data_IF_529448859182
#
_entry.id   IF_529448859182
#
_cell.length_a   1.000
_cell.length_b   1.000
_cell.length_c   1.000
_cell.angle_alpha   90.00
_cell.angle_beta   90.00
_cell.angle_gamma   90.00
#
_symmetry.space_group_name_H-M   'P 1'
#
loop_
_entity.id
_entity.type
_entity.pdbx_description
1 polymer ?
#
# COMPACT_ATOMS: atom_id res chain seq x y z
N UNK A 1 4.94 -11.69 -5.21
CA UNK A 1 5.17 -10.52 -5.63
C UNK A 1 5.69 -9.75 -4.58
N UNK A 2 6.99 -9.04 -4.47
CA UNK A 2 7.53 -8.49 -3.32
C UNK A 2 6.57 -7.34 -3.87
N UNK A 3 5.52 -6.57 -2.65
CA UNK A 3 5.15 -5.09 -2.58
C UNK A 3 6.12 -4.02 -1.42
N UNK A 4 6.75 -5.39 -0.59
CA UNK A 4 8.02 -4.71 -0.26
C UNK A 4 9.03 -3.93 -0.77
N UNK A 5 9.38 -2.48 -0.24
CA UNK A 5 10.37 -1.83 -0.80
C UNK A 5 11.43 -2.27 -0.60
N UNK A 6 12.78 -3.02 -1.29
CA UNK A 6 13.68 -3.61 -0.46
C UNK A 6 14.56 -2.39 -0.83
N UNK A 7 15.04 -1.87 0.59
CA UNK A 7 15.89 -0.94 0.62
C UNK A 7 15.68 0.69 0.43
N UNK A 8 14.04 1.17 -0.06
CA UNK A 8 13.67 1.99 -0.05
C UNK A 8 13.46 3.63 1.23
N UNK A 9 14.01 2.93 2.50
CA UNK A 9 13.93 3.63 3.30
C UNK A 9 15.58 2.83 4.29
N UNK A 10 16.69 3.60 4.42
CA UNK A 10 17.56 3.09 4.62
C UNK A 10 17.12 3.44 6.14
N UNK A 11 16.82 2.40 6.76
CA UNK A 11 15.33 2.19 7.66
C UNK A 11 16.61 1.13 8.89
N UNK A 12 16.33 1.49 10.19
CA UNK A 12 16.68 0.37 10.98
C UNK A 12 16.57 -0.80 10.78
N UNK A 13 17.76 -1.61 11.02
CA UNK A 13 17.64 -3.54 10.30
C UNK A 13 17.00 -3.68 12.37
N UNK A 14 16.13 -3.47 12.62
CA UNK A 14 15.67 -4.41 13.71
C UNK A 14 14.59 -5.15 13.20
N UNK A 15 14.95 -6.57 13.66
CA UNK A 15 13.95 -7.92 13.47
C UNK A 15 12.98 -7.35 14.31
N UNK A 16 11.55 -7.87 14.02
CA UNK A 16 10.46 -7.06 14.84
C UNK A 16 9.95 -7.83 16.08
N UNK A 17 10.81 -9.17 16.38
CA UNK A 17 10.94 -9.66 17.69
C UNK A 17 11.88 -9.12 18.62
N UNK A 18 13.02 -8.04 17.98
CA UNK A 18 14.14 -7.41 18.81
C UNK A 18 13.28 -6.03 19.82
N UNK A 19 13.45 -6.59 20.73
CA UNK A 19 12.76 -5.48 22.27
C UNK A 19 13.72 -3.53 21.88
N UNK A 20 12.96 -2.88 21.66
CA UNK A 20 13.55 -1.88 22.34
C UNK A 20 14.50 -1.48 23.33
N UNK A 21 15.50 -0.86 23.50
CA UNK A 21 15.90 -0.26 25.10
C UNK A 21 14.64 0.87 25.32
N UNK A 22 13.73 0.40 26.10
CA UNK A 22 13.12 1.64 26.14
C UNK A 22 13.25 2.70 27.45
N UNK A 23 13.11 3.92 26.90
CA UNK A 23 13.83 5.08 27.56
C UNK A 23 12.94 5.27 29.12
N UNK A 24 11.72 4.93 28.86
CA UNK A 24 10.21 4.92 30.25
C UNK A 24 9.34 4.21 30.09
N UNK A 25 8.50 3.90 30.44
CA UNK A 25 7.44 3.25 30.72
C UNK A 25 6.11 3.71 30.18
N UNK A 26 6.48 5.10 29.52
CA UNK A 26 4.90 6.22 28.91
C UNK A 26 4.84 5.69 27.63
N UNK A 27 3.83 5.03 27.50
CA UNK A 27 3.08 5.15 26.30
C UNK A 27 2.37 5.56 25.74
N UNK A 28 2.36 6.19 24.22
CA UNK A 28 1.96 7.11 23.87
C UNK A 28 0.41 6.88 22.77
N UNK A 29 -0.60 6.68 22.27
CA UNK A 29 -1.36 6.41 21.72
C UNK A 29 -1.13 8.05 20.44
N UNK A 30 -0.67 7.24 18.98
CA UNK A 30 -0.96 8.47 18.06
C UNK A 30 -1.63 7.91 16.92
N UNK A 31 -2.10 8.86 16.03
CA UNK A 31 -2.69 9.07 15.02
C UNK A 31 -2.28 9.25 13.93
N UNK A 32 -2.16 7.93 12.91
CA UNK A 32 -1.13 8.02 11.86
C UNK A 32 -1.93 8.14 10.38
N UNK A 33 -1.69 8.92 9.64
CA UNK A 33 -2.29 8.92 7.95
C UNK A 33 -1.28 9.00 6.89
N UNK A 34 -1.49 8.66 6.05
CA UNK A 34 -0.75 8.56 4.61
C UNK A 34 -2.05 9.46 3.47
N UNK A 35 -2.84 10.02 4.22
CA UNK A 35 -3.55 10.85 3.14
C UNK A 35 -4.61 9.99 2.32
N UNK A 36 -4.72 8.89 2.54
CA UNK A 36 -5.87 7.46 1.72
C UNK A 36 -6.98 8.21 2.44
N UNK A 37 -7.26 8.33 3.10
CA UNK A 37 -8.72 8.47 3.95
C UNK A 37 -8.49 9.09 5.06
N UNK A 38 -9.76 10.13 5.73
CA UNK A 38 -9.92 10.69 6.58
C UNK A 38 -9.80 10.03 8.23
N UNK A 39 -9.92 8.17 7.91
CA UNK A 39 -9.85 7.60 9.11
C UNK A 39 -8.41 7.41 9.28
N UNK A 40 -7.81 7.70 10.50
CA UNK A 40 -6.15 7.43 10.76
C UNK A 40 -5.92 6.32 11.18
N UNK A 41 -4.57 5.44 11.10
CA UNK A 41 -4.54 4.44 11.82
C UNK A 41 -3.83 4.90 13.32
N UNK A 42 -4.37 4.10 13.95
CA UNK A 42 -4.35 4.39 15.40
C UNK A 42 -3.01 3.18 16.29
N UNK A 43 -1.83 3.96 16.80
CA UNK A 43 -1.02 2.95 16.93
C UNK A 43 -0.48 3.63 18.69
N UNK A 44 0.14 2.37 19.15
CA UNK A 44 0.46 3.17 20.42
C UNK A 44 1.96 2.83 20.64
N UNK A 45 2.83 3.55 20.93
CA UNK A 45 4.09 3.81 20.72
C UNK A 45 4.79 4.91 22.22
N UNK A 46 5.80 4.19 22.80
CA UNK A 46 6.58 4.21 23.25
C UNK A 46 8.36 4.77 23.32
N UNK A 47 9.10 5.60 24.18
CA UNK A 47 10.11 6.32 23.69
C UNK A 47 11.41 4.91 23.82
N UNK A 48 11.94 5.17 23.08
CA UNK A 48 13.39 4.28 23.10
C UNK A 48 14.73 4.86 23.50
N UNK A 49 15.72 4.29 23.56
CA UNK A 49 17.17 5.24 23.48
C UNK A 49 18.01 4.08 22.19
N UNK A 50 18.30 5.00 21.17
CA UNK A 50 18.47 4.62 20.37
C UNK A 50 19.96 3.90 20.27
N UNK A 51 20.26 2.70 19.77
CA UNK A 51 21.41 2.45 19.34
C UNK A 51 22.51 2.84 18.30
N UNK A 52 23.71 2.86 18.18
CA UNK A 52 24.28 3.05 17.15
C UNK A 52 24.07 3.43 15.67
N UNK A 53 22.99 1.57 15.56
CA UNK A 53 22.61 1.93 13.64
C UNK A 53 21.23 2.23 13.72
N UNK A 54 20.58 2.39 14.54
CA UNK A 54 19.01 3.38 14.43
C UNK A 54 19.15 4.00 13.63
N UNK A 55 18.37 4.13 12.86
CA UNK A 55 17.75 4.87 11.86
C UNK A 55 16.86 6.20 12.24
N UNK A 56 17.55 7.51 13.30
CA UNK A 56 15.91 8.14 14.12
C UNK A 56 15.76 9.66 13.21
N UNK A 57 16.68 9.48 11.94
CA UNK A 57 16.12 10.76 11.32
C UNK A 57 15.60 10.61 9.73
N UNK A 58 15.26 11.27 9.52
CA UNK A 58 14.24 11.92 8.48
C UNK A 58 15.36 12.94 6.79
N UNK A 59 15.73 11.73 5.69
CA UNK A 59 16.67 13.03 4.95
C UNK A 59 15.87 12.77 3.71
N UNK A 60 16.57 14.30 2.48
CA UNK A 60 15.54 14.46 1.19
C UNK A 60 16.47 15.05 0.68
N UNK A 61 16.45 15.28 -0.56
CA UNK A 61 17.08 16.23 -1.51
C UNK A 61 16.41 17.54 -1.23
N UNK A 62 17.25 19.20 -1.07
CA UNK A 62 17.04 20.15 -1.08
C UNK A 62 16.05 20.72 -3.35
N UNK A 63 15.37 21.62 -3.11
CA UNK A 63 14.87 21.60 -4.39
C UNK A 63 16.20 22.21 -5.17
N UNK A 64 17.14 22.33 -4.86
CA UNK A 64 18.62 22.22 -5.72
C UNK A 64 18.83 21.38 -6.41
N UNK A 65 18.49 19.92 -6.06
CA UNK A 65 18.22 18.51 -6.40
C UNK A 65 20.32 17.76 -6.00
N UNK A 66 20.84 18.64 -5.08
CA UNK A 66 22.43 18.41 -4.96
C UNK A 66 22.43 18.11 -3.29
N UNK A 67 21.67 19.27 -2.33
CA UNK A 67 21.98 19.26 -0.96
C UNK A 67 21.15 18.11 -0.11
N UNK A 68 21.87 17.60 0.09
CA UNK A 68 21.56 16.62 1.74
C UNK A 68 20.86 17.34 2.58
N UNK A 69 19.18 17.55 2.65
CA UNK A 69 19.28 17.88 4.04
C UNK A 69 18.76 16.85 4.88
N UNK A 70 19.01 16.96 6.81
CA UNK A 70 18.77 15.83 7.32
C UNK A 70 17.67 16.79 8.52
N UNK A 71 17.16 16.04 9.73
CA UNK A 71 16.03 16.41 10.42
C UNK A 71 16.23 14.87 11.29
N UNK A 72 16.28 15.17 12.60
CA UNK A 72 15.99 14.43 13.64
C UNK A 72 14.57 14.20 13.93
N UNK A 73 14.21 12.71 14.54
CA UNK A 73 13.12 12.34 14.24
C UNK A 73 12.99 11.87 15.85
N UNK A 74 12.08 12.37 16.86
CA UNK A 74 11.54 12.23 18.17
C UNK A 74 12.27 9.77 18.12
N UNK A 75 13.01 9.82 19.13
CA UNK A 75 12.66 8.24 19.01
C UNK A 75 11.39 7.33 19.33
N UNK A 76 10.64 6.94 18.90
CA UNK A 76 9.54 6.55 19.21
C UNK A 76 9.15 5.07 18.61
N UNK A 77 9.04 4.00 19.01
CA UNK A 77 8.82 2.85 18.50
C UNK A 77 7.26 2.06 19.07
N UNK A 78 6.91 0.92 18.37
CA UNK A 78 5.37 0.37 18.57
C UNK A 78 5.73 -0.17 19.90
N UNK A 79 5.30 0.04 20.96
CA UNK A 79 4.88 -0.67 21.96
C UNK A 79 4.67 -2.58 22.19
N UNK A 80 3.74 -2.62 21.68
CA UNK A 80 3.04 -3.50 21.49
C UNK A 80 3.18 -3.80 20.37
N UNK A 81 3.39 -5.00 19.40
CA UNK A 81 3.79 -5.65 18.37
C UNK A 81 2.51 -6.50 17.84
N UNK A 82 1.89 -7.19 18.74
CA UNK A 82 0.83 -8.02 18.63
C UNK A 82 -0.47 -7.24 18.68
N UNK A 83 -0.80 -6.27 19.17
CA UNK A 83 -1.84 -5.31 19.35
C UNK A 83 -1.84 -4.64 18.05
N UNK A 84 -0.86 -4.26 17.80
CA UNK A 84 -0.67 -3.06 16.28
C UNK A 84 -1.10 -4.23 15.16
N UNK A 85 -0.19 -5.54 14.97
CA UNK A 85 -1.25 -6.23 14.17
C UNK A 85 -2.08 -6.28 14.33
N UNK A 86 -2.86 -6.82 15.38
CA UNK A 86 -4.34 -6.84 15.17
C UNK A 86 -5.26 -5.55 15.09
N UNK A 87 -4.51 -4.53 15.47
CA UNK A 87 -4.83 -2.95 14.85
C UNK A 87 -4.74 -2.92 13.46
N UNK A 88 -3.79 -3.21 12.45
CA UNK A 88 -3.76 -3.06 11.47
C UNK A 88 -4.30 -3.75 10.58
N UNK A 89 -4.95 -4.96 11.33
CA UNK A 89 -5.65 -6.20 10.57
C UNK A 89 -6.79 -5.61 10.62
N UNK A 90 -7.92 -5.06 11.27
CA UNK A 90 -8.85 -4.47 11.62
C UNK A 90 -9.02 -3.46 10.72
N UNK A 91 -7.89 -2.61 10.88
CA UNK A 91 -8.32 -0.81 9.88
C UNK A 91 -7.95 -1.50 8.26
N UNK A 92 -7.18 -2.91 8.29
CA UNK A 92 -7.72 -3.43 6.62
C UNK A 92 -8.92 -3.66 6.34
N UNK A 93 -9.56 -4.20 7.31
CA UNK A 93 -11.02 -5.02 7.17
C UNK A 93 -12.03 -3.52 6.99
N UNK A 94 -11.69 -2.94 7.42
CA UNK A 94 -12.67 -2.22 8.04
C UNK A 94 -12.95 -0.85 7.22
N UNK A 95 -11.54 -0.59 6.29
CA UNK A 95 -11.46 0.98 5.78
C UNK A 95 -11.18 0.20 3.93
N UNK A 96 -11.18 -1.01 3.84
CA UNK A 96 -10.90 -1.67 2.17
C UNK A 96 -11.72 -0.85 1.00
N UNK A 97 -12.74 -0.45 1.07
CA UNK A 97 -13.60 0.17 0.64
C UNK A 97 -13.80 1.53 0.50
N UNK A 98 -12.62 2.57 0.89
CA UNK A 98 -12.34 3.65 0.64
C UNK A 98 -11.47 4.02 -0.42
N UNK A 99 -11.97 3.70 -1.67
CA UNK A 99 -11.57 3.21 -2.73
C UNK A 99 -11.33 4.96 -3.54
N UNK A 100 -12.50 5.80 -3.34
CA UNK A 100 -12.64 7.04 -4.05
C UNK A 100 -11.89 8.05 -2.82
N UNK A 101 -11.82 7.78 -1.68
CA UNK A 101 -10.81 8.66 -1.36
C UNK A 101 -9.40 8.70 -1.37
N UNK A 102 -8.72 7.54 -1.60
CA UNK A 102 -7.67 7.77 -2.39
C UNK A 102 -6.89 8.21 -3.21
N UNK A 103 -7.89 8.75 -4.67
CA UNK A 103 -8.19 9.01 -5.99
C UNK A 103 -8.67 10.54 -5.95
N UNK A 104 -9.05 11.10 -4.96
CA UNK A 104 -9.70 12.45 -4.84
C UNK A 104 -8.80 13.37 -5.77
N UNK A 105 -7.68 13.81 -5.94
CA UNK A 105 -7.14 14.34 -6.61
C UNK A 105 -6.67 13.91 -8.11
N UNK A 106 -7.25 12.80 -8.15
CA UNK A 106 -6.84 12.14 -9.59
C UNK A 106 -8.04 12.42 -10.58
N UNK A 107 -7.64 13.02 -12.08
CA UNK A 107 -8.62 12.63 -12.90
C UNK A 107 -10.20 12.30 -13.03
N UNK A 108 -10.90 13.48 -12.88
CA UNK A 108 -12.70 12.69 -12.58
C UNK A 108 -12.67 11.30 -12.92
N UNK A 109 -12.46 11.01 -14.52
CA UNK A 109 -12.96 9.66 -14.85
C UNK A 109 -12.21 8.37 -14.17
N UNK A 110 -11.10 8.89 -13.56
CA UNK A 110 -10.09 7.91 -12.38
C UNK A 110 -11.36 7.32 -11.14
N UNK A 111 -11.81 9.20 -10.64
CA UNK A 111 -12.32 8.98 -9.46
C UNK A 111 -13.87 8.25 -9.72
N UNK A 112 -14.33 8.09 -10.92
CA UNK A 112 -15.58 7.13 -11.30
C UNK A 112 -15.14 5.54 -11.05
N UNK A 113 -14.38 5.20 -11.56
CA UNK A 113 -14.11 4.02 -11.63
C UNK A 113 -13.88 3.55 -9.71
N UNK A 114 -13.19 4.16 -9.61
CA UNK A 114 -12.99 4.14 -8.16
C UNK A 114 -14.30 3.83 -7.24
N UNK A 115 -14.93 4.95 -7.46
CA UNK A 115 -16.51 4.83 -6.73
C UNK A 115 -16.92 3.52 -7.16
N UNK A 116 -17.13 3.57 -8.28
CA UNK A 116 -17.89 2.02 -8.87
C UNK A 116 -17.52 0.88 -7.85
N UNK A 117 -15.86 0.80 -7.43
CA UNK A 117 -15.25 -0.25 -6.59
C UNK A 117 -16.43 -0.50 -5.78
N UNK A 118 -16.31 0.34 -4.81
CA UNK A 118 -17.32 0.09 -3.33
C UNK A 118 -18.92 -0.26 -3.91
N UNK A 119 -19.46 0.65 -4.61
CA UNK A 119 -20.75 0.32 -5.22
C UNK A 119 -21.15 -1.10 -5.70
N UNK A 120 -19.96 -1.21 -6.09
CA UNK A 120 -19.83 -2.81 -7.36
C UNK A 120 -19.83 -4.19 -6.27
N UNK A 121 -19.34 -4.17 -5.01
CA UNK A 121 -18.70 -5.10 -4.09
C UNK A 121 -20.18 -4.74 -3.18
N UNK A 122 -20.83 -3.42 -2.64
CA UNK A 122 -22.24 -3.89 -1.91
C UNK A 122 -23.60 -4.34 -2.98
N UNK A 123 -23.56 -3.55 -4.41
CA UNK A 123 -24.56 -4.98 -5.49
C UNK A 123 -23.99 -6.44 -5.37
N UNK A 124 -22.70 -6.94 -5.28
CA UNK A 124 -22.38 -8.29 -5.12
C UNK A 124 -23.14 -8.86 -3.89
N UNK A 125 -22.93 -7.98 -2.57
CA UNK A 125 -23.33 -8.75 -1.14
C UNK A 125 -25.05 -8.30 -1.55
N UNK A 126 -25.48 -7.36 -1.64
CA UNK A 126 -26.69 -7.84 -1.84
C UNK A 126 -27.48 -8.83 -3.00
N UNK A 127 -26.81 -9.12 -4.08
CA UNK A 127 -27.48 -10.12 -4.58
C UNK A 127 -26.81 -11.17 -4.16
N UNK A 128 -25.64 -11.64 -3.40
CA UNK A 128 -25.84 -12.96 -3.15
C UNK A 128 -26.50 -13.35 -1.92
N UNK A 129 -26.34 -12.52 -1.52
CA UNK A 129 -27.76 -12.70 0.02
C UNK A 129 -28.96 -12.91 -0.30
N UNK A 130 -29.06 -13.15 -1.95
CA UNK A 130 -30.31 -13.50 -2.01
C UNK A 130 -30.63 -15.01 -2.26
N UNK A 131 -32.04 -15.63 -2.33
CA UNK A 131 -32.10 -17.52 -2.54
C UNK A 131 -31.68 -17.60 -3.83
N UNK A 132 -31.54 -16.49 -4.84
CA UNK A 132 -30.91 -16.88 -6.17
C UNK A 132 -29.75 -17.48 -6.19
N UNK A 133 -29.06 -16.44 -5.56
CA UNK A 133 -27.48 -16.44 -5.76
C UNK A 133 -27.25 -17.95 -5.65
N UNK A 134 -26.28 -18.08 -6.70
CA UNK A 134 -26.00 -19.43 -7.35
C UNK A 134 -24.48 -18.72 -6.66
N UNK A 135 -23.26 -20.12 -7.18
CA UNK A 135 -21.77 -20.37 -6.94
C UNK A 135 -20.53 -19.29 -7.69
N UNK A 136 -21.83 -18.51 -9.09
CA UNK A 136 -21.09 -17.64 -9.77
C UNK A 136 -20.89 -16.27 -9.44
N UNK A 137 -22.35 -16.00 -8.34
CA UNK A 137 -22.40 -14.69 -7.97
C UNK A 137 -21.33 -15.03 -6.28
N UNK A 138 -21.66 -16.09 -5.85
CA UNK A 138 -20.32 -16.27 -4.74
C UNK A 138 -18.73 -15.54 -5.15
N UNK A 139 -18.46 -16.65 -6.35
CA UNK A 139 -17.47 -16.47 -6.67
C UNK A 139 -17.25 -15.35 -6.80
N UNK A 140 -17.50 -14.51 -7.42
CA UNK A 140 -17.69 -13.23 -8.41
C UNK A 140 -17.58 -12.28 -6.98
N UNK A 141 -18.43 -12.52 -6.09
CA UNK A 141 -17.88 -11.31 -4.89
C UNK A 141 -16.67 -11.64 -4.17
N UNK A 142 -16.43 -13.14 -3.93
CA UNK A 142 -15.08 -13.52 -3.49
C UNK A 142 -13.87 -13.20 -4.26
N UNK A 143 -14.33 -12.73 -4.76
CA UNK A 143 -12.78 -12.02 -6.16
C UNK A 143 -12.43 -10.90 -5.49
N UNK A 144 -13.59 -9.84 -5.14
CA UNK A 144 -13.81 -8.33 -4.77
C UNK A 144 -13.47 -8.60 -3.23
N UNK A 145 -14.17 -9.41 -2.73
CA UNK A 145 -13.42 -9.53 -1.21
C UNK A 145 -12.05 -9.84 -0.90
N UNK A 146 -11.61 -10.66 -1.54
CA UNK A 146 -10.11 -11.12 -1.71
C UNK A 146 -9.00 -9.71 -2.14
N UNK A 147 -9.50 -8.84 -3.24
CA UNK A 147 -8.91 -7.89 -3.55
C UNK A 147 -8.97 -6.22 -2.83
N UNK A 148 -10.00 -6.19 -2.13
CA UNK A 148 -10.24 -4.98 -1.73
C UNK A 148 -9.01 -4.55 -0.26
N UNK A 149 -9.36 -5.83 0.47
CA UNK A 149 -8.17 -5.55 2.11
C UNK A 149 -7.04 -5.87 1.43
N UNK A 150 -6.67 -6.68 0.01
CA UNK A 150 -5.13 -6.78 -0.25
C UNK A 150 -4.71 -5.52 -0.38
N UNK A 151 -5.88 -4.64 -1.47
CA UNK A 151 -5.37 -3.13 -2.62
C UNK A 151 -5.19 -2.31 -1.22
N UNK A 152 -5.88 -2.28 -0.23
CA UNK A 152 -6.04 -0.67 0.97
C UNK A 152 -4.33 -1.89 1.95
N UNK A 153 -4.69 -2.20 1.86
CA UNK A 153 -3.05 -3.24 2.86
C UNK A 153 -1.74 -2.48 2.18
N UNK A 154 -1.72 -2.35 0.71
CA UNK A 154 -0.59 -2.66 -0.34
C UNK A 154 -0.48 -0.76 -0.59
N UNK A 155 -1.61 -0.24 -0.21
CA UNK A 155 -1.95 1.47 -0.36
C UNK A 155 -1.32 2.53 0.83
N UNK A 156 -1.27 1.60 2.03
CA UNK A 156 -0.92 1.40 3.02
C UNK A 156 0.53 1.81 3.65
N UNK A 157 1.46 1.04 2.58
CA UNK A 157 2.97 1.09 2.30
C UNK A 157 3.59 1.78 1.37
N UNK A 158 2.86 2.67 1.12
CA UNK A 158 3.00 3.98 -0.21
C UNK A 158 3.45 5.05 0.29
N UNK A 159 3.89 5.61 -0.14
CA UNK A 159 3.75 7.29 0.04
C UNK A 159 5.03 7.18 1.32
N UNK A 160 4.86 8.77 2.15
CA UNK A 160 5.56 8.55 3.46
C UNK A 160 4.43 9.04 4.25
N UNK A 161 4.16 8.73 5.88
CA UNK A 161 3.30 9.32 6.72
C UNK A 161 3.81 9.97 7.64
N UNK A 162 2.34 10.73 7.94
CA UNK A 162 2.66 12.05 9.14
C UNK A 162 1.69 11.67 10.41
N UNK A 163 1.86 12.25 11.21
CA UNK A 163 0.93 12.18 12.85
C UNK A 163 -0.09 13.50 12.39
N UNK A 164 -1.30 13.65 12.34
CA UNK A 164 -2.53 14.12 12.44
C UNK A 164 -3.30 13.91 13.78
N UNK A 165 -3.36 13.52 14.82
CA UNK A 165 -3.73 13.33 16.16
C UNK A 165 -3.24 14.58 16.71
N UNK A 166 -3.91 14.78 18.19
CA UNK A 166 -2.95 15.45 19.21
C UNK A 166 -1.57 15.24 19.72
N UNK A 167 -1.38 14.32 19.98
CA UNK A 167 0.03 14.01 20.35
C UNK A 167 0.78 13.72 19.48
N UNK A 168 1.98 14.75 19.82
CA UNK A 168 3.27 15.10 18.33
C UNK A 168 4.79 14.80 18.86
N UNK A 169 4.43 14.14 19.90
CA UNK A 169 6.01 13.53 20.28
C UNK A 169 7.15 14.08 20.48
N UNK A 170 6.78 15.80 20.87
CA UNK A 170 7.33 16.64 21.14
C UNK A 170 8.25 17.47 19.95
N UNK A 171 7.69 16.55 18.77
CA UNK A 171 8.28 17.22 17.13
C UNK A 171 7.16 18.23 16.33
N UNK A 172 7.87 19.31 16.16
CA UNK A 172 7.08 20.28 15.29
C UNK A 172 7.49 19.68 13.93
N UNK A 173 6.28 20.62 13.13
CA UNK A 173 6.87 20.23 11.41
C UNK A 173 8.05 21.01 11.08
N UNK A 174 8.69 20.23 10.21
CA UNK A 174 10.03 21.06 9.25
C UNK A 174 9.62 22.14 8.18
N UNK A 175 10.52 23.05 8.55
CA UNK A 175 9.85 24.36 7.67
C UNK A 175 10.96 24.46 6.66
N UNK A 176 11.90 23.57 6.39
CA UNK A 176 13.24 23.55 5.29
C UNK A 176 11.85 23.40 4.29
N UNK A 177 12.75 24.36 2.77
CA UNK A 177 12.55 24.25 2.01
C UNK A 177 12.28 22.90 0.67
N UNK A 178 10.94 22.40 0.37
CA UNK A 178 11.61 20.89 -0.31
C UNK A 178 11.11 19.90 0.67
N UNK A 179 11.02 20.34 2.07
CA UNK A 179 10.87 19.34 2.73
C UNK A 179 9.29 18.09 2.41
N UNK A 180 9.41 16.97 2.24
CA UNK A 180 8.34 16.31 1.31
C UNK A 180 6.99 15.82 2.11
N UNK A 181 6.88 16.92 3.53
CA UNK A 181 5.51 16.62 4.25
C UNK A 181 5.12 17.81 4.06
N UNK A 182 5.55 18.79 3.99
CA UNK A 182 5.22 20.05 3.97
C UNK A 182 5.23 20.43 5.53
N UNK A 183 4.03 21.54 5.54
CA UNK A 183 3.51 21.60 7.46
C UNK A 183 3.22 19.91 8.22
N UNK A 184 3.09 19.19 7.29
CA UNK A 184 3.00 17.66 8.91
C UNK A 184 4.07 17.55 9.36
N UNK A 185 4.13 16.55 10.38
CA UNK A 185 5.08 15.67 11.16
C UNK A 185 4.93 14.71 10.86
N UNK A 186 6.41 14.07 10.41
CA UNK A 186 6.69 12.81 10.38
C UNK A 186 6.53 11.82 11.21
N UNK A 187 6.23 10.59 10.79
CA UNK A 187 6.15 9.78 11.80
C UNK A 187 7.64 9.28 12.12
N UNK A 188 7.89 9.10 14.13
CA UNK A 188 9.04 8.81 14.07
C UNK A 188 9.42 6.65 12.47
N UNK A 189 10.88 6.68 12.32
CA UNK A 189 11.33 5.93 11.31
C UNK A 189 11.21 4.56 11.72
N UNK A 190 11.23 4.43 13.46
CA UNK A 190 11.18 3.01 13.84
C UNK A 190 9.54 2.14 13.58
N UNK A 191 8.67 3.29 14.02
CA UNK A 191 7.07 3.05 13.85
C UNK A 191 6.78 3.22 12.02
N UNK A 192 7.14 3.55 11.52
CA UNK A 192 7.18 3.29 9.91
C UNK A 192 7.65 2.34 9.32
N UNK A 193 8.80 1.55 9.76
CA UNK A 193 9.50 0.54 9.75
C UNK A 193 8.81 -0.75 10.25
N UNK A 194 8.41 -0.57 11.71
CA UNK A 194 7.44 -1.87 12.14
C UNK A 194 6.28 -1.97 11.24
N UNK A 195 5.64 -0.38 11.11
CA UNK A 195 3.98 -0.93 11.02
C UNK A 195 3.85 -1.39 9.30
N UNK A 196 5.02 -0.92 8.76
CA UNK A 196 5.42 -1.31 7.11
C UNK A 196 5.62 -3.07 7.11
N UNK A 197 6.31 -3.35 7.95
CA UNK A 197 6.54 -5.11 8.30
C UNK A 197 5.40 -5.87 8.85
N UNK A 198 4.63 -5.38 9.80
CA UNK A 198 2.86 -5.62 10.02
C UNK A 198 2.15 -5.40 8.85
N UNK A 199 1.97 -4.32 8.03
CA UNK A 199 0.91 -4.11 6.84
C UNK A 199 1.63 -5.15 5.92
N UNK A 200 2.98 -5.63 5.51
CA UNK A 200 3.17 -6.62 4.63
C UNK A 200 2.89 -8.07 5.11
N UNK A 201 3.07 -8.26 6.17
CA UNK A 201 2.61 -9.67 7.27
C UNK A 201 1.21 -9.88 6.85
N UNK A 202 0.21 -8.99 7.09
CA UNK A 202 -1.31 -8.76 6.59
C UNK A 202 -1.52 -8.92 5.38
N UNK A 203 -0.67 -8.98 4.53
CA UNK A 203 -1.35 -8.56 2.83
C UNK A 203 -0.51 -9.96 2.10
N UNK A 204 0.72 -10.17 2.76
CA UNK A 204 1.29 -11.44 1.83
C UNK A 204 0.08 -12.30 1.59
N UNK A 205 -0.56 -12.75 2.58
CA UNK A 205 -1.28 -13.99 2.10
C UNK A 205 -2.44 -13.67 1.36
N UNK A 206 -3.00 -12.88 1.64
CA UNK A 206 -3.65 -12.16 0.52
C UNK A 206 -3.16 -11.99 -1.18
N UNK A 207 -2.08 -11.71 -1.11
CA UNK A 207 -1.67 -11.59 -2.65
C UNK A 207 -1.66 -13.10 -2.99
N UNK A 208 -1.23 -14.00 -2.25
CA UNK A 208 -1.07 -15.60 -3.07
C UNK A 208 -3.19 -15.70 -3.32
N UNK A 209 -3.40 -15.67 -2.28
CA UNK A 209 -4.94 -16.01 -2.65
C UNK A 209 -5.87 -15.23 -3.51
N UNK A 210 -5.91 -13.82 -3.72
CA UNK A 210 -6.31 -12.97 -4.54
C UNK A 210 -5.33 -13.62 -5.92
N UNK A 211 -4.26 -13.54 -6.42
CA UNK A 211 -3.77 -14.16 -7.39
C UNK A 211 -3.93 -15.41 -7.90
N UNK A 212 -4.40 -16.32 -6.80
CA UNK A 212 -5.00 -17.55 -7.66
C UNK A 212 -6.64 -17.38 -8.19
N UNK A 213 -7.29 -16.60 -7.36
CA UNK A 213 -8.39 -15.90 -7.66
C UNK A 213 -8.72 -15.58 -9.17
N UNK A 214 -7.90 -14.73 -9.11
CA UNK A 214 -7.95 -13.66 -10.65
C UNK A 214 -7.78 -14.60 -11.89
N UNK A 215 -5.86 -15.66 -11.21
CA UNK A 215 -6.22 -15.97 -12.35
C UNK A 215 -6.82 -17.05 -13.12
N UNK A 216 -7.76 -17.75 -12.03
CA UNK A 216 -9.03 -18.83 -12.29
C UNK A 216 -10.15 -17.25 -12.66
N UNK A 217 -10.41 -16.72 -12.84
CA UNK A 217 -11.21 -15.93 -13.00
C UNK A 217 -11.42 -15.23 -14.65
N UNK A 218 -9.94 -15.05 -14.80
CA UNK A 218 -9.69 -15.18 -16.44
C UNK A 218 -9.13 -16.21 -17.30
N UNK A 219 -9.02 -17.22 -16.63
CA UNK A 219 -9.00 -18.36 -17.17
C UNK A 219 -9.16 -18.63 -18.66
N UNK A 220 -8.87 -19.21 -19.70
CA UNK A 220 -9.25 -19.90 -21.20
C UNK A 220 -10.09 -20.92 -20.56
N UNK A 221 -11.02 -21.28 -20.64
CA UNK A 221 -11.95 -22.61 -20.45
C UNK A 221 -13.11 -22.35 -19.22
N UNK A 222 -13.25 -21.17 -18.80
CA UNK A 222 -14.30 -20.56 -18.42
C UNK A 222 -16.03 -20.76 -19.20
N UNK A 223 -17.04 -21.09 -19.14
CA UNK A 223 -18.05 -20.76 -19.57
C UNK A 223 -18.50 -19.54 -20.32
N UNK A 224 -19.27 -19.15 -21.45
CA UNK A 224 -19.78 -18.00 -21.27
C UNK A 224 -20.55 -17.15 -21.14
N UNK A 225 -21.41 -17.94 -19.56
CA UNK A 225 -21.76 -17.07 -18.67
C UNK A 225 -20.75 -16.55 -17.66
N UNK A 226 -20.31 -17.44 -17.65
CA UNK A 226 -19.14 -16.54 -16.40
C UNK A 226 -18.27 -15.83 -16.91
N UNK A 227 -17.80 -15.40 -18.61
CA UNK A 227 -17.34 -14.09 -19.20
C UNK A 227 -18.65 -12.91 -18.67
N UNK A 228 -19.86 -13.11 -19.32
CA UNK A 228 -21.03 -12.32 -19.00
C UNK A 228 -21.03 -11.69 -17.79
N UNK A 229 -20.97 -12.72 -16.82
CA UNK A 229 -21.67 -12.13 -15.28
C UNK A 229 -20.17 -11.73 -14.53
N UNK A 230 -19.29 -12.08 -14.78
CA UNK A 230 -17.56 -11.63 -14.48
C UNK A 230 -17.25 -10.47 -15.29
N UNK A 231 -17.22 -10.28 -16.19
CA UNK A 231 -17.07 -8.75 -17.17
C UNK A 231 -16.80 -7.34 -16.36
N UNK A 232 -17.69 -7.07 -15.55
CA UNK A 232 -17.62 -5.72 -15.24
C UNK A 232 -16.81 -5.86 -13.97
N UNK A 233 -16.76 -6.91 -13.24
CA UNK A 233 -16.02 -7.27 -11.87
C UNK A 233 -14.56 -6.92 -12.47
N UNK A 234 -14.40 -8.07 -13.44
CA UNK A 234 -12.85 -8.04 -14.19
C UNK A 234 -12.42 -6.58 -14.69
N UNK A 235 -13.01 -5.81 -15.39
CA UNK A 235 -12.66 -4.77 -16.01
C UNK A 235 -12.22 -3.78 -14.66
N UNK A 236 -13.15 -3.70 -13.45
CA UNK A 236 -12.50 -2.82 -12.79
C UNK A 236 -11.74 -2.92 -12.17
N UNK A 237 -11.47 -4.45 -11.50
CA UNK A 237 -10.43 -4.85 -11.20
C UNK A 237 -9.03 -4.83 -12.51
N UNK A 238 -9.22 -5.32 -13.32
CA UNK A 238 -7.62 -4.69 -13.84
C UNK A 238 -7.40 -3.36 -14.08
N UNK A 239 -8.67 -2.06 -14.25
CA UNK A 239 -8.50 -0.65 -14.12
C UNK A 239 -7.27 -0.22 -13.21
N UNK A 240 -8.21 -0.46 -12.11
CA UNK A 240 -7.67 -0.70 -10.54
C UNK A 240 -6.34 -0.67 -10.62
N UNK A 241 -5.99 -1.66 -10.99
CA UNK A 241 -4.45 -2.75 -11.04
C UNK A 241 -3.61 -2.04 -11.68
N UNK A 242 -4.22 -1.72 -12.74
CA UNK A 242 -3.54 -0.37 -14.07
C UNK A 242 -2.67 0.77 -13.45
N UNK A 243 -3.80 1.19 -12.81
CA UNK A 243 -3.92 2.58 -12.15
C UNK A 243 -3.11 2.47 -11.47
N UNK A 244 -2.65 1.67 -10.26
CA UNK A 244 -2.06 1.40 -9.17
C UNK A 244 -0.60 0.82 -9.61
N UNK A 245 -0.62 0.41 -10.79
CA UNK A 245 0.76 -0.07 -11.13
C UNK A 245 1.58 1.87 -11.42
N UNK A 246 1.11 2.05 -12.53
CA UNK A 246 1.38 3.45 -12.60
C UNK A 246 1.65 4.44 -10.93
N UNK A 247 0.88 4.58 -10.32
CA UNK A 247 1.18 5.74 -8.83
C UNK A 247 2.26 4.46 -8.45
N UNK A 248 2.30 3.60 -8.17
CA UNK A 248 3.64 2.86 -7.47
C UNK A 248 4.82 3.38 -8.27
N UNK A 249 4.82 3.01 -9.70
CA UNK A 249 5.94 3.78 -10.21
C UNK A 249 6.32 4.79 -10.15
N UNK A 250 5.66 5.60 -10.24
CA UNK A 250 5.13 7.17 -9.35
C UNK A 250 6.15 7.54 -8.17
N UNK A 251 5.42 6.66 -7.23
CA UNK A 251 5.98 7.12 -5.69
C UNK A 251 7.42 6.35 -5.48
N UNK A 252 8.02 5.34 -6.47
CA UNK A 252 9.37 4.52 -6.74
C UNK A 252 10.27 5.96 -7.43
N UNK A 253 10.08 6.20 -8.00
CA UNK A 253 10.78 7.43 -9.25
C UNK A 253 10.82 8.01 -8.41
N UNK A 254 9.78 9.17 -7.62
CA UNK A 254 9.87 10.21 -6.55
C UNK A 254 10.79 9.58 -5.33
N UNK A 255 10.54 8.44 -4.53
CA UNK A 255 11.15 8.04 -3.52
C UNK A 255 13.07 7.92 -4.19
N UNK A 256 13.20 7.34 -5.82
CA UNK A 256 14.58 7.86 -5.79
C UNK A 256 15.30 8.94 -6.18
N UNK A 257 14.72 10.14 -6.84
CA UNK A 257 15.13 11.25 -7.07
C UNK A 257 15.49 11.87 -5.74
N UNK A 258 14.71 11.62 -4.28
CA UNK A 258 15.03 12.25 -3.70
C UNK A 258 15.46 11.63 -2.36
N UNK A 259 16.69 10.65 -2.69
CA UNK A 259 17.31 9.76 -2.11
C UNK A 259 18.86 9.23 -3.08
N UNK A 260 18.80 10.03 -4.34
CA UNK A 260 20.03 9.69 -5.42
C UNK A 260 20.44 8.33 -5.45
N UNK A 261 18.97 7.59 -5.55
CA UNK A 261 19.34 5.89 -5.78
C UNK A 261 19.65 5.73 -7.51
N UNK A 262 20.23 6.20 -7.89
CA UNK A 262 20.37 5.41 -9.29
C UNK A 262 19.19 4.66 -9.59
N UNK A 263 17.64 5.00 -10.53
CA UNK A 263 16.77 3.97 -11.01
C UNK A 263 17.63 3.17 -11.71
N UNK A 264 18.21 2.26 -11.21
CA UNK A 264 18.64 1.07 -12.28
C UNK A 264 17.70 0.90 -12.91
N UNK A 265 17.47 1.65 -14.33
CA UNK A 265 17.45 1.42 -15.77
C UNK A 265 18.47 0.30 -16.27
N UNK A 266 18.78 -0.62 -15.55
CA UNK A 266 19.49 -1.61 -16.30
C UNK A 266 19.16 -1.66 -17.80
N UNK A 267 19.04 -1.77 -18.90
CA UNK A 267 18.38 -1.51 -19.92
C UNK A 267 18.12 -3.10 -19.84
N UNK A 268 18.28 -4.14 -19.48
CA UNK A 268 17.95 -5.63 -19.23
C UNK A 268 17.29 -6.07 -17.64
N UNK A 269 17.02 -4.94 -17.08
CA UNK A 269 15.78 -5.24 -15.77
C UNK A 269 14.50 -4.31 -15.66
N UNK A 270 13.87 -4.94 -16.78
CA UNK A 270 12.07 -4.86 -16.58
C UNK A 270 11.83 -4.62 -15.48
N UNK A 271 10.90 -3.43 -14.95
CA UNK A 271 9.92 -3.26 -13.95
C UNK A 271 9.08 -4.65 -13.28
N UNK A 272 9.25 -5.34 -14.77
CA UNK A 272 8.64 -6.98 -14.59
C UNK A 272 10.07 -8.32 -14.92
N UNK A 273 10.11 -8.46 -13.49
CA UNK A 273 11.08 -9.91 -13.94
C UNK A 273 10.83 -11.00 -14.82
N UNK A 274 9.12 -11.11 -14.85
CA UNK A 274 8.56 -12.59 -15.26
C UNK A 274 7.88 -12.39 -16.55
N UNK A 275 8.41 -11.16 -17.54
CA UNK A 275 7.87 -10.70 -18.45
C UNK A 275 8.91 -11.28 -19.39
N UNK A 276 10.70 -10.98 -19.10
CA UNK A 276 11.74 -11.66 -19.96
C UNK A 276 12.24 -13.16 -19.85
N UNK A 277 11.83 -13.68 -18.54
CA UNK A 277 12.12 -14.64 -18.60
C UNK A 277 12.02 -16.33 -18.94
N UNK A 278 10.92 -16.47 -19.62
CA UNK A 278 10.12 -17.59 -19.16
C UNK A 278 9.92 -17.69 -21.03
N UNK A 279 10.28 -18.48 -21.71
CA UNK A 279 10.36 -18.45 -23.06
C UNK A 279 9.42 -19.21 -24.06
N UNK A 280 8.14 -19.76 -22.32
CA UNK A 280 6.80 -20.31 -22.67
C UNK A 280 5.63 -19.72 -22.12
N UNK A 281 6.22 -18.23 -21.72
CA UNK A 281 4.95 -16.92 -21.24
C UNK A 281 4.49 -16.25 -23.38
N UNK A 282 4.26 -17.24 -23.96
CA UNK A 282 3.49 -16.95 -25.04
C UNK A 282 2.19 -16.68 -25.07
N UNK A 283 1.15 -16.80 -23.90
CA UNK A 283 -0.14 -16.14 -24.00
C UNK A 283 -0.64 -14.96 -23.39
N UNK A 284 0.52 -14.27 -22.46
CA UNK A 284 0.14 -12.73 -22.48
C UNK A 284 0.08 -11.64 -23.73
N UNK A 285 0.98 -11.95 -24.03
CA UNK A 285 0.77 -10.70 -25.80
C UNK A 285 -0.33 -10.96 -26.42
N UNK A 286 -1.60 -11.98 -26.22
CA UNK A 286 -2.54 -12.19 -27.37
C UNK A 286 -3.58 -11.12 -26.50
N UNK A 287 -3.37 -11.25 -24.69
CA UNK A 287 -4.68 -10.43 -23.97
C UNK A 287 -4.56 -8.83 -24.47
N UNK A 288 -3.25 -8.33 -24.90
CA UNK A 288 -2.87 -7.15 -25.73
C UNK A 288 -3.67 -6.77 -26.76
N UNK A 289 -3.65 -7.50 -27.69
CA UNK A 289 -4.07 -7.58 -28.90
C UNK A 289 -5.55 -7.51 -29.08
N UNK A 290 -6.48 -8.14 -28.22
CA UNK A 290 -7.99 -7.69 -27.85
C UNK A 290 -7.86 -6.81 -27.79
N UNK A 291 -7.37 -5.99 -27.07
CA UNK A 291 -8.24 -4.17 -26.69
C UNK A 291 -7.46 -3.39 -27.83
N UNK A 292 -6.64 -3.63 -28.84
CA UNK A 292 -6.24 -2.86 -30.17
C UNK A 292 -7.54 -3.19 -30.86
N UNK A 293 -8.68 -4.03 -30.97
CA UNK A 293 -9.52 -4.08 -31.80
C UNK A 293 -11.56 -3.62 -31.75
N UNK A 294 -11.42 -2.80 -30.62
CA UNK A 294 -12.09 -2.44 -29.70
C UNK A 294 -12.18 -1.12 -29.60
#
# INVERSE_FOLDING_TARGET
MNFIRPGSLELTKRDLDQEPNWADAIAKTIEVSLGLSEIPLILIVRKFIPAPNDVTSRTWIAPDGVTRVTTELSPYAIDDINMAAATIATYIRENCLCFAEVVVQAPHAIQIVYRRVAEHVAELRVAVARPEADEMDREILELMERYCPLWWGIRNMMGSAWLVGEEKLGMDPVLDEGYPLGDKISVPRQVVQTAGCLLNRATQPRQTAFLEAFRSAIAPGRSKEWYQRSFYTVFVLVFVLLHECEDISKDRERYARQNFLKVSQSPNRTVFPWITRNPKAVPLRQAFFFFEQL
#
